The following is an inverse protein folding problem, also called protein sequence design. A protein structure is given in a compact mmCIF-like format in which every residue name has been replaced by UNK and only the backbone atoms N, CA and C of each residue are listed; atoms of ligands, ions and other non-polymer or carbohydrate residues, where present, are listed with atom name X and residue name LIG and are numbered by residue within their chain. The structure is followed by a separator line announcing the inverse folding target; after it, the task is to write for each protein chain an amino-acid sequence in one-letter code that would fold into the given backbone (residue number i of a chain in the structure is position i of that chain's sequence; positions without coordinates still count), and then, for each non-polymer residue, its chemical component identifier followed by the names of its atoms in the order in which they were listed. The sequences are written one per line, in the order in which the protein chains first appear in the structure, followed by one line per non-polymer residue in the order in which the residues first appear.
data_IF_219329189761
#
_entry.id   IF_219329189761
#
_cell.length_a   1.000
_cell.length_b   1.000
_cell.length_c   1.000
_cell.angle_alpha   90.00
_cell.angle_beta   90.00
_cell.angle_gamma   90.00
#
_symmetry.space_group_name_H-M   'P 1'
#
loop_
_entity.id
_entity.type
_entity.pdbx_description
1 polymer ?
#
# COMPACT_ATOMS: atom_id res chain seq x y z
N UNK A 1 28.14 -15.48 -15.29
CA UNK A 1 28.10 -16.81 -13.58
C UNK A 1 28.38 -16.14 -13.03
N UNK A 2 27.81 -16.06 -11.55
CA UNK A 2 28.34 -15.94 -10.39
C UNK A 2 27.04 -16.77 -9.64
N UNK A 3 27.94 -17.87 -8.89
CA UNK A 3 27.66 -19.20 -8.10
C UNK A 3 27.01 -19.01 -6.84
N UNK A 4 25.91 -18.47 -6.51
CA UNK A 4 25.18 -18.63 -5.13
C UNK A 4 25.90 -19.68 -4.37
N UNK A 5 26.14 -18.88 -3.23
CA UNK A 5 26.71 -19.66 -2.05
C UNK A 5 25.81 -20.27 -1.13
N UNK A 6 25.13 -21.60 -0.89
CA UNK A 6 24.46 -22.14 -0.12
C UNK A 6 25.07 -22.59 1.27
N UNK A 7 24.96 -21.53 2.23
CA UNK A 7 25.46 -22.06 3.88
C UNK A 7 24.88 -23.47 4.17
N UNK A 8 25.22 -24.46 4.18
CA UNK A 8 24.93 -25.83 5.23
C UNK A 8 25.41 -24.92 6.08
N UNK A 9 24.54 -25.31 7.54
CA UNK A 9 24.64 -25.70 8.42
C UNK A 9 24.66 -26.87 9.15
N UNK A 10 25.59 -27.85 9.53
CA UNK A 10 26.20 -28.84 9.63
C UNK A 10 25.48 -29.47 10.99
N UNK A 11 24.74 -29.73 11.61
CA UNK A 11 23.93 -30.68 12.87
C UNK A 11 24.98 -31.90 13.56
N UNK A 12 25.70 -31.12 14.39
CA UNK A 12 26.57 -32.49 15.34
C UNK A 12 25.25 -32.58 16.66
N UNK A 13 25.21 -33.28 16.26
CA UNK A 13 24.25 -34.37 16.93
C UNK A 13 25.24 -34.61 18.15
N UNK A 14 25.33 -34.11 19.88
CA UNK A 14 25.95 -33.83 20.99
C UNK A 14 24.74 -34.15 22.07
N UNK A 15 24.46 -35.48 22.37
CA UNK A 15 23.80 -35.86 23.57
C UNK A 15 24.17 -35.70 24.99
N UNK A 16 23.50 -34.31 25.72
CA UNK A 16 24.17 -34.27 26.78
C UNK A 16 22.80 -33.85 27.30
N UNK A 17 22.08 -35.36 27.95
CA UNK A 17 21.00 -34.84 29.42
C UNK A 17 21.97 -33.82 30.47
N UNK A 18 20.78 -32.84 30.09
CA UNK A 18 20.65 -31.60 31.54
C UNK A 18 19.46 -31.59 31.24
N UNK A 19 19.10 -31.15 32.80
CA UNK A 19 17.98 -31.26 33.72
C UNK A 19 17.00 -30.42 33.39
N UNK A 20 15.59 -30.60 33.63
CA UNK A 20 14.23 -29.97 33.04
C UNK A 20 14.31 -28.43 33.44
N UNK A 21 14.45 -27.70 32.10
CA UNK A 21 14.44 -25.94 32.19
C UNK A 21 12.96 -25.75 32.71
N UNK A 22 12.95 -25.28 33.85
CA UNK A 22 11.74 -24.93 34.06
C UNK A 22 11.40 -23.77 33.29
N UNK A 23 10.08 -24.00 32.40
CA UNK A 23 9.46 -23.08 32.02
C UNK A 23 9.22 -21.76 32.31
N UNK A 24 10.27 -20.54 32.44
CA UNK A 24 10.40 -19.67 32.91
C UNK A 24 8.57 -18.84 32.43
N UNK A 25 8.06 -18.39 33.73
CA UNK A 25 6.53 -17.69 33.52
C UNK A 25 7.31 -16.53 32.37
N UNK A 26 6.28 -16.89 30.98
CA UNK A 26 6.12 -15.28 30.05
C UNK A 26 5.64 -14.69 31.06
N UNK A 27 5.74 -13.39 31.31
CA UNK A 27 5.21 -12.73 31.99
C UNK A 27 3.54 -12.15 31.02
N UNK A 28 2.56 -11.82 31.84
CA UNK A 28 1.33 -11.70 31.85
C UNK A 28 1.21 -10.86 30.91
N UNK A 29 2.13 -9.66 30.91
CA UNK A 29 2.02 -8.23 29.85
C UNK A 29 1.79 -9.12 28.21
N UNK A 30 3.45 -9.85 28.45
CA UNK A 30 4.01 -10.67 27.20
C UNK A 30 3.03 -11.30 26.36
N UNK A 31 2.18 -12.29 27.32
CA UNK A 31 1.24 -13.17 26.94
C UNK A 31 -0.02 -12.90 26.04
N UNK A 32 -0.26 -11.26 26.78
CA UNK A 32 -1.89 -10.54 26.28
C UNK A 32 -0.91 -10.23 24.70
N UNK A 33 0.26 -9.33 24.66
CA UNK A 33 0.40 -9.02 23.63
C UNK A 33 0.91 -10.09 22.39
N UNK A 34 1.41 -11.28 23.12
CA UNK A 34 1.73 -12.17 21.92
C UNK A 34 0.01 -12.50 21.42
N UNK A 35 -1.27 -12.41 22.25
CA UNK A 35 -2.63 -13.14 22.08
C UNK A 35 -2.99 -11.88 20.94
N UNK A 36 -2.89 -11.11 20.82
CA UNK A 36 -3.38 -9.64 20.37
C UNK A 36 -2.76 -9.77 19.20
N UNK A 37 -1.19 -9.69 18.85
CA UNK A 37 -0.79 -9.72 17.88
C UNK A 37 -1.21 -11.04 16.69
N UNK A 38 -1.51 -12.54 17.44
CA UNK A 38 -2.14 -13.40 17.01
C UNK A 38 -3.56 -13.04 16.11
N UNK A 39 -4.42 -12.23 17.22
CA UNK A 39 -5.71 -12.14 16.95
C UNK A 39 -5.53 -11.06 15.27
N UNK A 40 -4.73 -9.98 15.44
CA UNK A 40 -4.72 -9.50 14.00
C UNK A 40 -4.04 -10.18 12.95
N UNK A 41 -3.05 -11.08 13.33
CA UNK A 41 -2.75 -11.95 12.05
C UNK A 41 -3.93 -12.65 11.59
N UNK A 42 -5.01 -13.56 12.49
CA UNK A 42 -6.13 -13.95 11.61
C UNK A 42 -7.05 -13.08 10.66
N UNK A 43 -7.16 -12.23 11.76
CA UNK A 43 -7.94 -10.70 10.84
C UNK A 43 -6.93 -10.22 9.52
N UNK A 44 -6.12 -10.42 9.40
CA UNK A 44 -5.15 -10.03 8.47
C UNK A 44 -5.07 -10.94 7.34
N UNK A 45 -5.19 -12.51 8.11
CA UNK A 45 -5.66 -13.66 6.94
C UNK A 45 -7.16 -13.88 6.37
N UNK A 46 -8.17 -13.52 7.42
CA UNK A 46 -9.16 -13.64 6.92
C UNK A 46 -9.69 -12.27 5.86
N UNK A 47 -9.35 -11.24 5.93
CA UNK A 47 -9.73 -10.22 5.32
C UNK A 47 -9.07 -10.50 3.62
N UNK A 48 -8.00 -10.58 3.64
CA UNK A 48 -6.95 -11.20 2.55
C UNK A 48 -8.07 -12.11 1.67
N UNK A 49 -8.23 -13.62 2.52
CA UNK A 49 -8.88 -14.53 1.67
C UNK A 49 -10.41 -14.44 1.19
N UNK A 50 -11.03 -13.46 2.02
CA UNK A 50 -12.14 -13.33 2.21
C UNK A 50 -12.89 -11.77 1.01
N UNK A 51 -12.06 -10.84 1.31
CA UNK A 51 -12.12 -9.95 0.69
C UNK A 51 -11.19 -9.53 -0.89
N UNK A 52 -10.19 -10.48 -0.92
CA UNK A 52 -9.08 -9.71 -1.81
C UNK A 52 -9.00 -11.41 -2.71
N UNK A 53 -8.75 -12.19 -2.30
CA UNK A 53 -8.84 -13.69 -3.14
C UNK A 53 -9.50 -14.40 -3.65
N UNK A 54 -10.38 -13.88 -2.59
CA UNK A 54 -11.92 -14.71 -2.59
C UNK A 54 -13.16 -13.93 -2.22
N UNK A 55 -13.21 -12.80 -3.09
CA UNK A 55 -14.46 -12.05 -2.53
C UNK A 55 -15.46 -13.00 -2.62
N UNK A 56 -17.12 -12.71 -1.19
CA UNK A 56 -17.43 -13.27 -1.36
C UNK A 56 -19.08 -12.82 -1.91
N UNK A 57 -18.95 -12.03 -2.87
CA UNK A 57 -19.60 -10.74 -3.96
C UNK A 57 -19.51 -11.00 -4.90
N UNK A 58 -19.92 -10.02 -6.01
CA UNK A 58 -19.70 -9.84 -7.64
C UNK A 58 -18.32 -9.29 -8.22
N UNK A 59 -17.10 -8.76 -6.87
CA UNK A 59 -16.21 -8.32 -7.40
C UNK A 59 -15.35 -9.66 -8.13
N UNK A 60 -14.33 -9.07 -8.93
CA UNK A 60 -13.34 -10.11 -9.50
C UNK A 60 -12.24 -10.12 -8.75
N UNK A 61 -11.77 -11.61 -8.17
CA UNK A 61 -10.77 -11.82 -7.29
C UNK A 61 -9.20 -10.79 -7.50
N UNK A 62 -8.46 -10.32 -6.51
CA UNK A 62 -6.95 -10.00 -7.37
C UNK A 62 -6.14 -11.85 -7.15
N UNK A 63 -5.42 -12.17 -8.34
CA UNK A 63 -4.95 -13.11 -8.57
C UNK A 63 -3.16 -12.80 -8.55
N UNK A 64 -2.92 -11.75 -8.52
CA UNK A 64 -1.60 -11.38 -8.23
C UNK A 64 -1.05 -11.82 -6.83
N UNK A 65 -0.14 -12.84 -6.79
CA UNK A 65 0.53 -13.53 -5.44
C UNK A 65 1.26 -12.87 -4.40
N UNK A 66 2.31 -11.80 -5.91
CA UNK A 66 2.70 -10.80 -4.74
C UNK A 66 2.01 -9.51 -3.87
N UNK A 67 1.17 -9.18 -4.81
CA UNK A 67 0.27 -8.50 -3.81
C UNK A 67 -0.52 -9.01 -2.74
N UNK A 68 -1.05 -10.20 -3.34
CA UNK A 68 -1.36 -11.01 -1.90
C UNK A 68 -1.04 -10.96 -0.93
N UNK A 69 0.56 -11.26 -1.09
CA UNK A 69 1.31 -11.26 -0.17
C UNK A 69 1.95 -10.21 0.54
N UNK A 70 1.95 -9.11 -0.12
CA UNK A 70 2.23 -8.11 0.53
C UNK A 70 0.74 -7.43 1.63
N UNK A 71 -0.43 -7.45 1.16
CA UNK A 71 -1.31 -7.55 1.55
C UNK A 71 -1.13 -8.13 2.86
N UNK A 72 -0.92 -9.82 3.19
CA UNK A 72 -0.85 -10.64 4.39
C UNK A 72 0.31 -9.86 5.17
N UNK A 73 1.55 -9.33 4.36
CA UNK A 73 2.27 -9.07 5.12
C UNK A 73 2.26 -7.25 6.19
N UNK A 74 1.53 -6.85 5.34
CA UNK A 74 1.49 -5.16 5.94
C UNK A 74 0.38 -5.15 7.29
N UNK A 75 0.35 -4.83 8.57
CA UNK A 75 -0.26 -4.75 9.62
C UNK A 75 -1.35 -3.79 9.56
N UNK A 76 -2.37 -3.56 9.02
CA UNK A 76 -3.21 -2.37 8.56
C UNK A 76 -3.76 -1.83 9.95
N UNK A 77 -4.38 -2.28 10.64
CA UNK A 77 -4.76 -1.68 12.21
C UNK A 77 -3.10 -0.92 12.64
N UNK A 78 -2.19 -1.09 11.89
CA UNK A 78 -0.87 0.12 12.36
C UNK A 78 -0.90 1.30 11.65
N UNK A 79 -1.91 1.29 10.75
CA UNK A 79 -2.02 2.43 9.99
C UNK A 79 -3.60 3.40 9.68
N UNK A 80 -4.42 2.91 10.95
CA UNK A 80 -5.35 3.83 11.30
C UNK A 80 -5.30 4.18 12.62
N UNK A 81 -6.54 4.94 12.92
CA UNK A 81 -6.53 5.40 14.06
C UNK A 81 -7.06 4.56 15.40
N UNK A 82 -6.12 4.51 16.82
CA UNK A 82 -6.22 3.57 17.72
C UNK A 82 -7.69 3.47 17.68
N UNK A 83 -8.97 4.35 17.83
CA UNK A 83 -10.28 4.37 17.95
C UNK A 83 -10.48 3.07 17.13
N UNK A 84 -9.98 3.17 16.03
CA UNK A 84 -10.98 1.99 14.53
C UNK A 84 -10.27 0.78 14.22
N UNK A 85 -8.82 0.51 15.28
CA UNK A 85 -7.56 -1.00 15.33
C UNK A 85 -8.66 -2.17 15.00
N UNK A 86 -9.73 -2.01 16.28
CA UNK A 86 -10.65 -3.01 15.82
C UNK A 86 -11.90 -3.15 14.35
N UNK A 87 -11.73 -2.72 13.75
CA UNK A 87 -12.54 -1.84 12.66
C UNK A 87 -11.39 -2.20 11.05
N UNK A 88 -10.04 -2.38 11.55
CA UNK A 88 -9.05 -2.05 10.74
C UNK A 88 -8.55 -3.56 9.56
N UNK A 89 -9.53 -4.58 9.89
CA UNK A 89 -9.39 -5.45 8.46
C UNK A 89 -11.21 -5.53 7.91
N UNK A 90 -12.03 -4.82 8.48
CA UNK A 90 -13.03 -4.77 7.49
C UNK A 90 -13.69 -4.12 6.21
N UNK A 91 -14.07 -4.65 5.04
CA UNK A 91 -14.59 -4.41 3.76
C UNK A 91 -14.74 -2.86 3.67
N UNK A 92 -14.18 -1.71 3.83
CA UNK A 92 -14.62 -0.63 3.74
C UNK A 92 -13.33 0.81 4.41
N UNK A 93 -13.39 1.39 3.57
CA UNK A 93 -12.72 2.68 4.08
C UNK A 93 -12.87 3.19 5.27
N UNK A 94 -11.89 3.62 6.06
CA UNK A 94 -11.87 4.13 7.93
C UNK A 94 -11.24 5.46 7.66
N UNK A 95 -11.81 6.65 8.68
CA UNK A 95 -11.25 7.89 8.56
C UNK A 95 -9.86 7.39 9.35
N UNK A 96 -8.93 8.90 8.71
CA UNK A 96 -7.86 8.97 9.09
C UNK A 96 -7.46 10.30 10.16
N UNK A 97 -8.38 10.93 9.90
CA UNK A 97 -8.58 12.34 10.36
C UNK A 97 -8.55 13.33 8.80
N UNK A 98 -8.79 14.82 9.43
CA UNK A 98 -8.51 16.13 8.52
C UNK A 98 -9.19 15.37 7.16
N UNK A 99 -10.53 14.93 7.29
CA UNK A 99 -11.33 14.33 6.36
C UNK A 99 -11.27 13.69 5.54
N UNK A 100 -9.98 13.08 5.96
CA UNK A 100 -9.60 11.70 4.60
C UNK A 100 -9.47 10.47 5.34
N UNK A 101 -9.54 9.41 4.66
CA UNK A 101 -9.42 7.97 4.58
C UNK A 101 -8.47 7.08 4.11
N UNK A 102 -8.13 5.96 5.08
CA UNK A 102 -7.34 4.76 4.21
C UNK A 102 -8.18 4.16 3.95
N UNK A 103 -8.06 3.46 2.26
CA UNK A 103 -8.78 2.73 1.69
C UNK A 103 -9.12 1.86 2.01
N UNK A 104 -10.67 1.40 1.35
CA UNK A 104 -11.17 -0.50 1.52
C UNK A 104 -9.57 -1.38 0.83
N UNK A 105 -10.22 -2.54 2.17
CA UNK A 105 -8.65 -3.67 1.28
C UNK A 105 -8.63 -3.82 0.19
N UNK A 106 -9.82 -3.95 0.14
CA UNK A 106 -10.03 -4.86 -1.69
C UNK A 106 -9.11 -3.81 -3.00
N UNK A 107 -9.79 -2.42 -2.60
CA UNK A 107 -9.23 -1.73 -3.29
C UNK A 107 -7.57 -1.22 -3.58
N UNK A 108 -7.11 -0.91 -2.53
CA UNK A 108 -5.69 -1.47 -2.28
C UNK A 108 -5.16 -2.15 -3.08
N UNK A 109 -5.77 -3.72 -2.86
CA UNK A 109 -5.08 -4.46 -3.49
C UNK A 109 -5.14 -4.86 -5.35
N UNK A 110 -6.67 -4.23 -5.52
CA UNK A 110 -6.88 -4.00 -7.16
C UNK A 110 -5.83 -3.25 -7.84
N UNK A 111 -6.36 -1.68 -7.21
CA UNK A 111 -5.60 -1.00 -7.94
C UNK A 111 -3.88 -1.33 -8.05
N UNK A 112 -3.35 -2.31 -7.13
CA UNK A 112 -1.70 -2.21 -7.11
C UNK A 112 -1.96 -3.35 -8.14
N UNK A 113 -2.56 -4.49 -7.98
CA UNK A 113 -2.44 -5.19 -9.04
C UNK A 113 -2.33 -4.74 -10.47
N UNK A 114 -3.49 -3.82 -11.07
CA UNK A 114 -4.09 -3.41 -12.21
C UNK A 114 -2.30 -2.61 -12.62
N UNK A 115 -1.58 -1.84 -11.47
CA UNK A 115 -0.21 -1.35 -12.01
C UNK A 115 0.64 -2.42 -12.48
N UNK A 116 0.46 -3.84 -12.55
CA UNK A 116 1.40 -4.67 -12.92
C UNK A 116 3.03 -4.59 -11.90
N UNK A 117 3.27 -3.85 -11.08
CA UNK A 117 4.13 -3.38 -10.49
C UNK A 117 5.05 -4.72 -10.10
N UNK A 118 6.98 -4.33 -10.33
CA UNK A 118 7.94 -5.54 -10.19
C UNK A 118 9.14 -4.67 -9.67
N UNK A 119 10.07 -5.71 -9.02
CA UNK A 119 10.69 -5.43 -8.07
C UNK A 119 11.85 -3.95 -8.34
N UNK A 120 11.95 -3.95 -9.39
CA UNK A 120 13.59 -2.81 -9.82
C UNK A 120 12.59 -1.71 -10.02
N UNK A 121 11.01 -1.58 -10.33
CA UNK A 121 10.49 -0.12 -10.81
C UNK A 121 10.67 0.77 -9.08
N UNK A 122 10.48 2.00 -10.03
CA UNK A 122 10.00 3.04 -9.39
C UNK A 122 8.28 3.92 -9.00
N UNK A 123 7.93 3.56 -8.12
CA UNK A 123 6.29 4.24 -8.34
C UNK A 123 6.32 5.44 -7.29
N UNK A 124 5.40 6.29 -8.09
CA UNK A 124 4.48 7.64 -7.09
C UNK A 124 3.34 7.23 -6.95
N UNK A 125 3.34 7.63 -5.47
CA UNK A 125 1.76 7.67 -4.85
C UNK A 125 1.20 9.06 -4.96
N UNK A 126 0.16 9.39 -5.55
CA UNK A 126 -0.34 10.69 -4.80
C UNK A 126 -1.14 10.85 -4.10
N UNK A 127 -1.05 10.96 -2.77
CA UNK A 127 -2.00 10.99 -0.77
C UNK A 127 -1.65 9.90 -0.87
N UNK A 128 -0.55 10.02 -0.33
CA UNK A 128 -0.14 9.08 1.05
C UNK A 128 -1.18 9.07 2.40
N UNK A 129 -1.87 9.97 2.78
CA UNK A 129 -2.81 9.38 3.93
C UNK A 129 -2.23 8.61 5.03
N UNK A 130 -2.62 7.91 5.21
CA UNK A 130 -1.87 6.63 6.64
C UNK A 130 -0.59 6.54 6.10
N UNK A 131 -0.20 6.05 4.82
CA UNK A 131 1.07 5.53 4.71
C UNK A 131 0.64 3.82 3.86
N UNK A 132 -0.63 3.69 4.37
CA UNK A 132 -0.81 2.14 4.09
C UNK A 132 -0.48 1.52 2.64
N UNK A 133 -0.57 2.18 1.73
CA UNK A 133 -0.59 1.86 0.08
C UNK A 133 0.72 1.92 0.45
N UNK A 134 1.78 3.08 0.11
CA UNK A 134 3.12 3.17 0.30
C UNK A 134 3.77 1.47 0.84
N UNK A 135 3.16 1.62 2.07
CA UNK A 135 3.63 0.50 2.77
C UNK A 135 3.39 -0.97 2.35
N UNK A 136 2.67 -1.14 1.06
CA UNK A 136 2.07 -2.13 0.22
C UNK A 136 3.22 -2.33 -0.79
N UNK A 137 3.11 -0.89 -1.74
CA UNK A 137 4.11 -0.95 -2.74
C UNK A 137 5.43 -1.57 -2.23
N UNK A 138 6.06 -0.65 -0.60
CA UNK A 138 7.38 -1.05 -0.62
C UNK A 138 8.01 -2.76 -0.55
N UNK A 139 7.05 -3.20 -0.52
CA UNK A 139 7.14 -4.93 -0.39
C UNK A 139 7.35 -5.07 -1.77
N UNK A 140 6.95 -4.44 -2.86
CA UNK A 140 7.10 -4.91 -4.24
C UNK A 140 8.09 -4.09 -5.52
N UNK A 141 8.60 -3.14 -4.57
CA UNK A 141 9.05 -2.03 -5.70
C UNK A 141 10.60 -1.89 -4.95
N UNK A 142 11.29 -1.60 -5.59
CA UNK A 142 12.84 -0.86 -5.46
C UNK A 142 12.60 0.71 -4.54
N UNK A 143 11.79 1.69 -4.98
CA UNK A 143 11.63 2.75 -4.38
C UNK A 143 10.14 3.16 -4.71
N UNK A 144 9.82 3.80 -3.59
CA UNK A 144 8.36 4.33 -3.35
C UNK A 144 8.21 6.09 -2.55
N UNK A 145 8.01 6.87 -3.78
CA UNK A 145 7.77 8.45 -3.50
C UNK A 145 6.31 8.66 -3.77
N UNK A 146 6.18 9.14 -2.13
CA UNK A 146 5.33 9.36 -2.18
C UNK A 146 4.15 11.01 -1.64
N UNK A 147 3.15 11.40 -2.21
CA UNK A 147 2.92 13.66 -2.16
C UNK A 147 1.73 13.25 -1.22
N UNK A 148 1.98 13.54 -0.37
CA UNK A 148 0.64 14.61 0.75
C UNK A 148 0.95 15.82 1.19
N UNK A 149 -0.13 16.50 0.44
CA UNK A 149 -0.96 17.87 0.94
C UNK A 149 -0.90 18.28 2.36
N UNK A 150 -1.78 17.24 3.02
CA UNK A 150 -2.13 17.78 4.63
C UNK A 150 -0.73 17.43 5.52
N UNK A 151 -0.21 18.12 5.95
CA UNK A 151 1.16 18.69 6.07
C UNK A 151 1.05 17.32 7.50
N UNK A 152 0.04 17.21 8.60
CA UNK A 152 -0.05 16.66 9.70
C UNK A 152 -0.46 15.15 8.93
N UNK A 153 -0.70 14.66 8.16
CA UNK A 153 -0.88 13.35 7.90
C UNK A 153 0.57 13.23 7.16
N UNK A 154 1.03 13.45 6.53
CA UNK A 154 2.55 13.12 5.82
C UNK A 154 3.45 13.11 7.07
N UNK A 155 3.48 13.57 7.61
CA UNK A 155 5.07 13.66 9.18
C UNK A 155 4.31 12.44 9.81
N UNK A 156 3.03 12.39 10.07
CA UNK A 156 2.19 11.18 11.12
C UNK A 156 3.05 9.85 9.73
N UNK A 157 2.57 9.59 9.03
CA UNK A 157 2.94 8.84 7.98
C UNK A 157 4.21 8.62 8.17
N UNK A 158 5.32 9.45 7.50
CA UNK A 158 6.44 9.79 7.38
C UNK A 158 7.44 8.58 9.13
N UNK A 159 6.98 9.23 9.87
CA UNK A 159 6.95 8.40 10.90
C UNK A 159 6.94 7.53 11.42
N UNK A 160 5.18 6.98 11.25
CA UNK A 160 4.97 5.65 11.46
C UNK A 160 6.15 4.34 10.47
N UNK A 161 5.88 5.10 8.65
CA UNK A 161 6.41 3.99 7.75
C UNK A 161 7.66 3.90 8.35
N UNK A 162 8.87 5.16 9.08
CA UNK A 162 10.07 4.66 9.58
C UNK A 162 10.36 3.85 10.64
N UNK A 163 9.27 3.95 11.43
CA UNK A 163 9.07 3.38 12.76
C UNK A 163 8.92 1.22 12.51
N UNK A 164 8.24 1.55 11.03
CA UNK A 164 7.67 0.36 11.02
C UNK A 164 8.65 -0.33 10.13
N UNK A 165 10.16 0.31 9.56
CA UNK A 165 11.21 0.03 9.14
C UNK A 165 10.71 0.08 7.77
N UNK A 166 9.75 0.28 6.61
CA UNK A 166 9.27 0.80 5.29
C UNK A 166 10.71 1.62 4.86
N UNK A 167 11.74 1.62 4.76
CA UNK A 167 13.14 2.57 4.43
C UNK A 167 13.28 2.89 2.84
N UNK A 168 12.40 1.96 2.11
CA UNK A 168 12.33 2.27 0.59
C UNK A 168 11.74 3.21 0.36
N UNK A 169 10.64 3.71 1.09
CA UNK A 169 9.28 4.75 0.97
C UNK A 169 10.27 6.29 1.25
N UNK A 170 9.79 7.38 0.49
CA UNK A 170 10.01 8.55 0.54
C UNK A 170 9.15 9.28 0.73
N UNK A 171 8.03 10.35 1.34
CA UNK A 171 7.21 10.95 1.27
C UNK A 171 7.65 13.03 1.20
N UNK A 172 7.04 12.43 0.34
CA UNK A 172 7.14 14.82 0.55
C UNK A 172 5.71 15.54 0.65
N UNK A 173 5.58 16.20 1.71
CA UNK A 173 4.68 17.27 1.84
C UNK A 173 4.56 18.50 0.68
N UNK A 174 3.23 18.31 -0.39
CA UNK A 174 3.26 19.31 -1.37
C UNK A 174 1.72 18.76 -2.17
N UNK A 175 1.46 19.78 -2.77
CA UNK A 175 0.13 19.59 -3.99
C UNK A 175 0.62 18.36 -4.91
N UNK A 176 -0.25 17.09 -4.52
CA UNK A 176 0.17 16.11 -5.63
C UNK A 176 -0.39 16.24 -7.16
N UNK A 177 -0.99 17.27 -7.00
CA UNK A 177 -1.49 17.65 -8.92
C UNK A 177 0.08 17.47 -9.35
N UNK A 178 0.85 18.47 -8.87
CA UNK A 178 2.21 18.45 -9.66
C UNK A 178 3.04 17.28 -9.32
N UNK A 179 2.73 16.52 -8.75
CA UNK A 179 3.46 14.69 -8.49
C UNK A 179 4.75 15.05 -8.09
N UNK A 180 6.17 14.66 -8.40
CA UNK A 180 7.18 14.84 -7.53
C UNK A 180 8.18 14.36 -8.79
N UNK A 181 8.78 15.79 -9.86
CA UNK A 181 8.85 15.89 -11.43
C UNK A 181 10.61 15.68 -10.69
N UNK A 182 11.67 16.43 -10.15
CA UNK A 182 12.88 16.24 -10.11
C UNK A 182 13.08 14.26 -9.69
N UNK A 183 12.36 13.43 -8.98
CA UNK A 183 12.43 12.33 -9.20
C UNK A 183 11.42 11.54 -9.92
N UNK A 184 11.18 12.01 -11.40
CA UNK A 184 10.98 11.46 -12.55
C UNK A 184 11.50 11.19 -13.20
N UNK A 185 11.74 10.26 -14.32
CA UNK A 185 10.16 9.86 -14.86
C UNK A 185 9.83 8.52 -13.71
N UNK A 186 8.58 8.05 -13.54
CA UNK A 186 8.45 6.84 -12.65
C UNK A 186 7.78 5.68 -13.65
N UNK A 187 8.11 4.31 -13.28
CA UNK A 187 7.58 3.52 -13.91
C UNK A 187 5.97 3.51 -13.68
N UNK A 188 5.50 3.48 -12.66
CA UNK A 188 3.81 3.76 -12.22
C UNK A 188 3.82 4.37 -11.45
N UNK A 189 2.15 4.93 -11.42
CA UNK A 189 1.70 6.23 -10.85
C UNK A 189 0.32 5.72 -10.43
N UNK A 190 0.15 5.89 -8.83
CA UNK A 190 -1.30 5.65 -8.51
C UNK A 190 -1.69 6.97 -8.00
N UNK A 191 -2.96 7.36 -7.91
CA UNK A 191 -3.54 8.47 -7.15
C UNK A 191 -4.81 7.81 -6.54
N UNK A 192 -4.94 8.11 -4.96
CA UNK A 192 -5.63 7.61 -4.27
C UNK A 192 -6.73 8.63 -3.50
N UNK A 193 -6.70 9.66 -4.84
CA UNK A 193 -7.76 10.62 -4.27
C UNK A 193 -8.70 10.61 -5.97
N UNK A 194 -9.91 11.17 -5.76
CA UNK A 194 -10.17 11.67 -7.27
C UNK A 194 -9.86 12.73 -7.87
N UNK A 195 -9.47 12.91 -9.05
CA UNK A 195 -9.53 14.36 -9.32
C UNK A 195 -10.77 14.17 -11.00
N UNK A 196 -11.15 15.42 -11.44
CA UNK A 196 -12.22 15.59 -12.30
C UNK A 196 -11.06 15.39 -13.45
N UNK A 197 -10.24 15.43 -13.89
CA UNK A 197 -9.01 15.10 -14.67
C UNK A 197 -7.96 14.58 -14.66
N UNK A 198 -7.74 13.31 -15.25
CA UNK A 198 -5.54 13.02 -15.47
C UNK A 198 -4.78 14.47 -15.32
N UNK A 199 -4.54 14.77 -14.09
CA UNK A 199 -3.42 15.62 -13.56
C UNK A 199 -2.16 16.10 -15.37
N UNK A 200 -1.94 16.99 -16.01
CA UNK A 200 -1.15 16.74 -16.99
C UNK A 200 0.46 16.44 -16.71
N UNK A 201 0.98 17.33 -15.10
CA UNK A 201 2.18 16.86 -14.59
C UNK A 201 2.61 15.37 -14.69
N UNK A 202 1.60 14.80 -14.26
CA UNK A 202 1.84 13.33 -13.78
C UNK A 202 1.86 12.40 -15.06
N UNK A 203 0.97 12.77 -16.39
CA UNK A 203 1.18 12.03 -17.59
C UNK A 203 2.67 12.49 -17.97
N UNK A 204 3.19 13.72 -17.89
CA UNK A 204 4.86 13.83 -18.03
C UNK A 204 5.86 12.85 -17.63
N UNK A 205 5.54 12.82 -16.06
CA UNK A 205 6.35 11.89 -15.16
C UNK A 205 6.02 10.98 -15.43
N UNK A 206 5.00 10.08 -15.80
CA UNK A 206 5.17 8.51 -16.33
C UNK A 206 5.89 7.93 -17.67
N UNK A 207 6.73 7.09 -17.56
CA UNK A 207 7.53 6.85 -18.17
C UNK A 207 7.10 6.72 -19.85
N UNK A 208 7.70 5.99 -20.99
CA UNK A 208 7.27 5.08 -21.70
C UNK A 208 7.42 3.75 -21.25
N UNK A 209 6.14 3.10 -21.67
CA UNK A 209 5.72 2.15 -20.95
C UNK A 209 5.43 1.83 -19.61
N UNK A 210 5.13 3.46 -19.38
CA UNK A 210 4.54 3.31 -17.67
C UNK A 210 2.97 2.92 -17.84
N UNK A 211 2.34 3.28 -16.43
CA UNK A 211 1.10 2.57 -15.78
C UNK A 211 0.33 3.53 -14.64
N UNK A 212 -0.24 4.15 -15.15
CA UNK A 212 -0.89 5.36 -14.00
C UNK A 212 -2.66 4.55 -13.62
N UNK A 213 -2.99 4.48 -12.02
CA UNK A 213 -4.29 3.97 -11.96
C UNK A 213 -4.67 5.09 -10.94
N UNK A 214 -6.04 5.76 -11.59
CA UNK A 214 -6.40 7.41 -11.18
C UNK A 214 -8.03 7.25 -11.04
N UNK A 215 -8.79 7.85 -9.78
CA UNK A 215 -10.31 7.83 -10.02
C UNK A 215 -10.40 9.12 -10.95
N UNK A 216 -11.47 9.18 -11.86
CA UNK A 216 -11.43 10.33 -12.27
C UNK A 216 -13.14 10.55 -12.44
N UNK A 217 -13.47 11.25 -11.87
CA UNK A 217 -15.00 11.91 -11.75
C UNK A 217 -14.79 13.27 -10.88
N UNK A 218 -16.00 14.09 -10.75
CA UNK A 218 -16.08 14.94 -10.27
C UNK A 218 -16.50 14.51 -9.03
N UNK A 219 -16.36 15.54 -7.42
CA UNK A 219 -17.03 15.12 -6.09
C UNK A 219 -18.72 14.82 -6.57
N UNK A 220 -19.35 15.37 -7.17
CA UNK A 220 -20.70 14.65 -7.09
C UNK A 220 -21.18 13.90 -7.79
N UNK A 221 -20.19 13.67 -8.71
CA UNK A 221 -20.54 12.31 -10.09
C UNK A 221 -19.72 11.30 -9.94
N UNK A 222 -20.36 10.00 -10.90
CA UNK A 222 -19.63 8.67 -10.84
C UNK A 222 -18.20 8.98 -11.29
N UNK A 223 -17.32 8.55 -9.95
CA UNK A 223 -15.97 8.56 -9.98
C UNK A 223 -15.67 7.02 -10.73
N UNK A 224 -14.84 7.20 -11.97
CA UNK A 224 -14.33 5.78 -12.40
C UNK A 224 -12.71 5.48 -12.32
N UNK A 225 -12.20 4.61 -12.25
CA UNK A 225 -11.63 3.70 -11.52
C UNK A 225 -10.59 3.72 -12.74
N UNK A 226 -9.61 4.40 -13.44
CA UNK A 226 -8.86 5.06 -14.87
C UNK A 226 -7.86 4.85 -14.92
N UNK A 227 -7.31 3.48 -15.53
CA UNK A 227 -5.91 3.03 -15.99
C UNK A 227 -5.41 4.06 -17.24
N UNK A 228 -4.66 4.24 -17.29
CA UNK A 228 -3.81 5.27 -18.23
C UNK A 228 -2.64 4.52 -18.72
N UNK A 229 -2.28 4.26 -19.90
CA UNK A 229 -1.03 3.74 -20.25
C UNK A 229 -0.47 4.34 -20.68
N UNK A 230 1.07 4.36 -20.95
CA UNK A 230 1.69 5.53 -22.12
C UNK A 230 2.89 4.42 -22.58
N UNK A 231 2.48 4.55 -24.24
CA UNK A 231 3.51 2.91 -25.12
C UNK A 231 4.48 4.01 -24.96
N UNK A 232 5.56 3.25 -25.38
CA UNK A 232 6.92 3.56 -25.71
C UNK A 232 7.52 4.82 -26.58
N UNK A 233 6.24 4.57 -27.78
CA UNK A 233 6.23 5.67 -28.67
C UNK A 233 5.82 7.04 -28.16
N UNK A 234 5.03 6.92 -26.74
CA UNK A 234 4.81 8.22 -25.97
C UNK A 234 3.47 8.18 -26.05
N UNK A 235 2.64 7.45 -26.70
CA UNK A 235 0.81 7.74 -26.74
C UNK A 235 0.13 7.32 -25.89
N UNK A 236 -0.52 8.15 -25.12
CA UNK A 236 -1.53 7.90 -24.23
C UNK A 236 -2.84 7.35 -24.26
N UNK A 237 -2.91 5.90 -23.65
CA UNK A 237 -4.33 5.52 -23.86
C UNK A 237 -5.06 5.57 -22.55
N UNK A 238 -6.68 5.54 -22.49
CA UNK A 238 -7.38 5.77 -20.52
C UNK A 238 -8.53 4.28 -21.07
N UNK A 239 -7.79 3.72 -20.27
CA UNK A 239 -9.76 2.94 -19.71
C UNK A 239 -10.20 3.10 -18.59
N UNK A 240 -11.71 3.68 -18.45
CA UNK A 240 -12.13 3.77 -17.40
C UNK A 240 -12.78 1.73 -17.36
N UNK A 241 -12.49 1.48 -15.76
CA UNK A 241 -12.62 0.27 -15.12
C UNK A 241 -13.93 -0.46 -14.18
N UNK A 242 -13.73 0.68 -12.86
CA UNK A 242 -15.59 0.12 -12.49
C UNK A 242 -15.20 1.36 -11.51
N UNK A 243 -17.10 1.71 -11.51
CA UNK A 243 -17.33 2.54 -10.42
C UNK A 243 -16.55 3.17 -8.57
N UNK A 244 -15.95 3.76 -8.19
CA UNK A 244 -15.58 4.17 -7.22
C UNK A 244 -15.83 5.49 -6.40
N UNK A 245 -15.44 5.46 -5.23
CA UNK A 245 -15.32 6.58 -4.36
C UNK A 245 -14.52 7.28 -3.75
N UNK A 246 -13.83 7.99 -4.12
CA UNK A 246 -12.99 8.68 -3.10
C UNK A 246 -12.53 9.86 -2.82
N UNK A 247 -12.28 9.92 -1.81
CA UNK A 247 -12.12 11.93 -1.31
C UNK A 247 -11.23 12.39 -2.58
N UNK A 248 -11.43 13.86 -2.81
CA UNK A 248 -10.84 14.68 -3.85
C UNK A 248 -9.57 14.84 -3.55
N UNK A 249 -9.01 15.24 -5.31
CA UNK A 249 -7.49 15.69 -4.65
C UNK A 249 -7.48 16.83 -4.47
N UNK A 250 -7.15 17.30 -3.35
CA UNK A 250 -6.85 18.75 -3.04
C UNK A 250 -5.95 19.52 -3.37
N UNK A 251 -6.29 20.58 -3.39
CA UNK A 251 -5.18 21.45 -4.27
C UNK A 251 -4.92 22.32 -3.28
N UNK A 252 -3.44 23.13 -3.26
CA UNK A 252 -3.27 24.34 -2.80
C UNK A 252 -3.66 25.13 -3.09
N UNK A 253 -4.20 26.69 -2.35
CA UNK A 253 -4.65 27.83 -2.85
C UNK A 253 -3.89 28.31 -3.39
N UNK A 254 -3.84 28.96 -4.84
CA UNK A 254 -2.59 29.28 -5.18
C UNK A 254 -2.49 30.73 -4.78
#
# INVERSE_FOLDING_TARGET
MRKSRWIRVAFLAGLCLSPLAEKGDVPAKAQAAGREEERFRLRREAMVREQISHPRDYRDPVKDRKVIEAMLAVPRHLFVDPSQVDRAYGDYPLPIGYGQTISQPYIVALMTEMLEVSPGQKVLEVGTGSGYQAAVFSLLVKDVYSVEIIHALGRQAADRLKRLRYDNVRIRIADGYYGWEEEGPFDRIIVTCASTLVPPPLLKQLRAGGKMCIPVGGQYAVQYLTMVEKSEEGRITMRKTLPVRFVPLTRSAP
#
